data_IF_624176474771
#
_entry.id   IF_624176474771
#
_cell.length_a   1.000
_cell.length_b   1.000
_cell.length_c   1.000
_cell.angle_alpha   90.00
_cell.angle_beta   90.00
_cell.angle_gamma   90.00
#
_symmetry.space_group_name_H-M   'P 1'
#
loop_
_entity.id
_entity.type
_entity.pdbx_description
1 polymer ?
#
# COMPACT_ATOMS: atom_id res chain seq x y z
N UNK A 1 10.59 -4.21 2.12
CA UNK A 1 11.57 -3.61 1.30
C UNK A 1 12.54 -4.92 0.55
N UNK A 2 12.92 -5.86 0.27
CA UNK A 2 13.44 -6.97 -0.92
C UNK A 2 12.34 -6.77 -2.01
N UNK A 3 10.84 -6.44 -1.97
CA UNK A 3 10.16 -6.72 -2.92
C UNK A 3 10.82 -5.30 -4.07
N UNK A 4 10.93 -4.01 -3.34
CA UNK A 4 10.92 -2.92 -3.74
C UNK A 4 12.66 -2.62 -4.37
N UNK A 5 13.63 -3.26 -3.62
CA UNK A 5 14.89 -3.16 -4.22
C UNK A 5 15.00 -4.08 -5.50
N UNK A 6 14.29 -5.28 -6.01
CA UNK A 6 14.01 -6.12 -6.26
C UNK A 6 12.36 -6.40 -7.17
N UNK A 7 12.61 -5.35 -7.81
CA UNK A 7 10.48 -5.29 -8.06
C UNK A 7 10.40 -5.91 -9.59
N UNK A 8 9.75 -6.66 -9.71
CA UNK A 8 9.13 -7.26 -10.69
C UNK A 8 9.16 -5.96 -12.06
N UNK A 9 9.29 -7.03 -14.00
CA UNK A 9 8.57 -5.93 -14.72
C UNK A 9 7.37 -4.96 -14.37
N UNK A 10 6.37 -5.47 -13.83
CA UNK A 10 5.48 -4.41 -13.79
C UNK A 10 5.78 -2.85 -12.89
N UNK A 11 6.19 -3.55 -11.81
CA UNK A 11 6.56 -2.14 -10.58
C UNK A 11 7.87 -1.66 -10.84
N UNK A 12 8.66 -2.41 -11.81
CA UNK A 12 10.12 -1.92 -11.93
C UNK A 12 10.08 -0.31 -12.53
N UNK A 13 8.75 0.32 -13.24
CA UNK A 13 8.78 1.81 -12.95
C UNK A 13 8.55 2.75 -11.89
N UNK A 14 8.02 2.22 -10.91
CA UNK A 14 7.65 2.66 -10.24
C UNK A 14 8.75 2.51 -8.68
N UNK A 15 9.34 1.43 -8.37
CA UNK A 15 9.88 1.72 -7.76
C UNK A 15 12.36 1.44 -8.20
N UNK A 16 12.20 3.10 -8.13
CA UNK A 16 13.48 3.56 -8.56
C UNK A 16 14.46 3.23 -8.12
N UNK A 17 15.91 2.78 -7.78
CA UNK A 17 16.85 2.30 -7.14
C UNK A 17 17.25 3.56 -6.00
N UNK A 18 17.30 5.05 -7.50
CA UNK A 18 17.97 6.07 -6.97
C UNK A 18 16.90 6.30 -6.14
N UNK A 19 15.72 6.65 -6.08
CA UNK A 19 14.90 6.95 -5.23
C UNK A 19 14.94 6.07 -3.64
N UNK A 20 15.15 5.22 -3.61
CA UNK A 20 14.72 4.40 -2.27
C UNK A 20 16.16 3.51 -1.62
N UNK A 21 17.14 3.25 -2.71
CA UNK A 21 18.27 3.30 -1.72
C UNK A 21 18.87 3.62 -0.66
N UNK A 22 18.74 5.87 -1.15
CA UNK A 22 19.37 6.61 -0.29
C UNK A 22 18.30 6.70 1.03
N UNK A 23 17.20 6.03 1.41
CA UNK A 23 16.32 5.94 2.54
C UNK A 23 17.09 5.16 3.54
N UNK A 24 17.77 3.78 3.17
CA UNK A 24 18.29 3.25 4.13
C UNK A 24 19.90 3.55 3.99
N UNK A 25 20.93 3.88 2.61
CA UNK A 25 22.03 4.64 3.16
C UNK A 25 22.03 5.41 3.85
N UNK A 26 21.03 7.08 3.84
CA UNK A 26 21.17 7.78 5.10
C UNK A 26 20.53 7.60 6.30
N UNK A 27 20.26 5.92 6.81
CA UNK A 27 19.56 5.20 8.18
C UNK A 27 18.18 6.04 8.70
N UNK A 28 17.25 6.36 7.17
CA UNK A 28 16.44 7.17 7.17
C UNK A 28 15.36 5.97 7.08
N UNK A 29 15.41 4.56 6.92
CA UNK A 29 14.32 3.36 6.93
C UNK A 29 13.88 2.82 8.29
N UNK A 30 12.63 3.78 8.40
CA UNK A 30 12.19 2.58 9.92
C UNK A 30 10.97 2.04 9.40
N UNK A 31 10.94 0.67 9.88
CA UNK A 31 10.20 -0.34 9.62
C UNK A 31 9.30 -0.18 10.63
N UNK A 32 7.39 -0.70 10.08
CA UNK A 32 6.49 -0.50 10.90
C UNK A 32 6.89 -2.37 11.53
N UNK A 33 6.39 -1.92 12.71
CA UNK A 33 6.26 -3.49 13.30
C UNK A 33 4.68 -4.15 13.16
N UNK A 34 4.69 -5.58 13.60
CA UNK A 34 3.27 -6.79 12.83
C UNK A 34 2.15 -5.53 13.55
N UNK A 35 2.37 -4.78 14.54
CA UNK A 35 0.99 -3.96 15.15
C UNK A 35 0.77 -3.27 14.24
N UNK A 36 1.36 -2.55 12.79
CA UNK A 36 1.08 -1.54 12.10
C UNK A 36 0.76 -0.64 12.00
N UNK A 37 1.83 -0.05 13.58
CA UNK A 37 1.20 1.26 14.48
C UNK A 37 2.21 2.21 13.40
N UNK A 38 2.25 3.46 12.85
CA UNK A 38 2.95 4.32 13.10
C UNK A 38 2.62 5.41 14.34
N UNK A 39 2.15 5.83 15.12
CA UNK A 39 1.91 6.52 15.71
C UNK A 39 0.34 6.15 16.89
N UNK A 40 0.48 6.89 17.80
CA UNK A 40 -0.99 6.83 18.45
C UNK A 40 -1.96 6.76 17.37
N UNK A 41 -2.18 7.83 16.97
CA UNK A 41 -3.31 7.98 15.51
C UNK A 41 -3.18 7.59 14.32
N UNK A 42 -2.60 6.63 14.03
CA UNK A 42 -2.03 6.57 12.68
C UNK A 42 -1.69 4.99 12.55
N UNK A 43 -2.48 4.33 12.46
CA UNK A 43 -2.28 2.80 12.14
C UNK A 43 -2.53 2.12 10.63
N UNK A 44 -2.59 1.22 9.98
CA UNK A 44 -3.18 0.66 8.50
C UNK A 44 -3.37 -0.61 8.55
N UNK A 45 -3.97 -0.73 7.44
CA UNK A 45 -4.27 -2.26 6.72
C UNK A 45 -3.26 -2.31 5.53
N UNK A 46 -2.56 -3.58 5.42
CA UNK A 46 -1.48 -4.27 4.36
C UNK A 46 -2.80 -4.47 3.45
N UNK A 47 -2.30 -4.06 2.22
CA UNK A 47 -3.07 -4.59 0.73
C UNK A 47 -1.85 -5.33 -0.19
N UNK A 48 -1.92 -6.74 -0.37
CA UNK A 48 -1.38 -7.44 -1.18
C UNK A 48 -1.71 -7.37 -2.75
N UNK A 49 -3.08 -7.07 -2.93
CA UNK A 49 -3.60 -7.13 -4.06
C UNK A 49 -2.30 -6.16 -4.97
N UNK A 50 -2.04 -5.26 -4.58
CA UNK A 50 -1.58 -4.21 -6.10
C UNK A 50 -0.34 -4.37 -5.91
N UNK A 51 0.61 -4.08 -4.94
CA UNK A 51 1.48 -4.41 -4.60
C UNK A 51 2.34 -5.80 -3.33
N UNK A 52 3.98 -5.85 -3.40
CA UNK A 52 3.90 -6.74 -2.44
C UNK A 52 2.95 -6.89 -1.03
N UNK A 53 3.29 -5.63 -0.52
CA UNK A 53 2.55 -5.53 1.07
C UNK A 53 2.17 -3.65 1.18
N UNK A 54 1.33 -3.23 -0.26
CA UNK A 54 0.94 -1.92 0.18
C UNK A 54 0.01 -1.38 1.56
N UNK A 55 0.97 -0.58 1.88
CA UNK A 55 0.53 -0.37 3.46
C UNK A 55 -0.65 1.22 3.11
N UNK A 56 -2.39 1.00 3.74
CA UNK A 56 -3.03 1.94 3.83
C UNK A 56 -3.50 2.86 4.63
N UNK A 57 -2.73 3.86 5.12
CA UNK A 57 -3.18 4.60 6.30
C UNK A 57 -4.26 4.89 7.08
N UNK A 58 -4.67 4.29 8.15
CA UNK A 58 -5.86 4.63 8.94
C UNK A 58 -5.40 5.43 9.99
N UNK A 59 -6.44 6.68 9.63
CA UNK A 59 -5.66 8.24 10.69
C UNK A 59 -7.45 8.05 11.66
N UNK A 60 -7.06 8.30 12.66
CA UNK A 60 -8.00 8.45 13.75
C UNK A 60 -8.18 10.37 13.71
N UNK A 61 -8.86 10.79 13.74
CA UNK A 61 -9.13 12.26 13.91
C UNK A 61 -10.70 12.11 15.01
N UNK A 62 -10.79 12.53 16.11
CA UNK A 62 -11.43 12.86 17.02
C UNK A 62 -12.69 12.40 16.87
N UNK A 63 -11.66 10.91 16.90
CA UNK A 63 -12.48 9.43 16.90
C UNK A 63 -13.10 9.22 15.83
N UNK A 64 -13.42 9.43 14.74
CA UNK A 64 -13.18 9.73 13.56
C UNK A 64 -12.30 8.98 12.53
N UNK A 65 -12.51 7.63 11.83
CA UNK A 65 -11.62 7.21 11.07
C UNK A 65 -11.35 7.41 9.58
N UNK A 66 -10.80 8.11 8.94
CA UNK A 66 -10.01 8.24 7.80
C UNK A 66 -9.08 7.16 7.48
N UNK A 67 -9.56 6.71 6.34
CA UNK A 67 -8.49 5.69 5.68
C UNK A 67 -7.85 6.50 4.10
N UNK A 68 -6.80 6.29 3.77
CA UNK A 68 -6.38 6.36 2.31
C UNK A 68 -5.98 5.20 1.93
N UNK A 69 -6.85 5.26 0.90
CA UNK A 69 -6.81 3.86 -0.03
C UNK A 69 -5.82 3.65 -0.90
N UNK A 70 -4.93 4.11 -1.01
CA UNK A 70 -3.68 4.34 -2.52
C UNK A 70 -4.20 3.77 -3.57
N UNK A 71 -3.64 2.86 -4.03
CA UNK A 71 -4.21 2.32 -5.03
C UNK A 71 -5.20 0.56 -4.75
N UNK A 72 -5.66 0.78 -4.03
CA UNK A 72 -6.83 -0.18 -4.12
C UNK A 72 -7.67 0.85 -4.75
N UNK A 73 -7.72 1.75 -4.45
CA UNK A 73 -9.59 2.32 -4.89
C UNK A 73 -8.31 4.00 -5.46
N UNK A 74 -7.81 3.94 -6.51
CA UNK A 74 -7.03 5.37 -6.74
C UNK A 74 -7.81 5.92 -7.61
N UNK A 75 -8.97 5.88 -7.84
CA UNK A 75 -10.51 6.88 -8.36
C UNK A 75 -11.53 6.39 -8.34
N UNK A 76 -12.66 7.00 -8.14
CA UNK A 76 -13.95 7.30 -8.41
C UNK A 76 -14.86 6.04 -8.96
N UNK A 77 -13.74 5.84 -10.11
CA UNK A 77 -14.36 4.71 -11.24
C UNK A 77 -13.88 3.58 -10.73
N UNK A 78 -13.18 3.25 -10.06
CA UNK A 78 -12.84 2.29 -8.93
C UNK A 78 -13.19 1.89 -7.69
N UNK A 79 -14.67 2.05 -8.04
CA UNK A 79 -15.33 1.72 -6.25
C UNK A 79 -15.78 0.39 -6.57
N UNK A 80 -16.18 -0.10 -7.97
CA UNK A 80 -16.97 -1.55 -7.79
C UNK A 80 -15.62 -2.26 -7.66
N UNK A 81 -16.30 -3.70 -6.85
CA UNK A 81 -14.73 -4.32 -6.42
C UNK A 81 -13.95 -5.06 -7.71
N UNK A 82 -15.16 -5.67 -8.38
CA UNK A 82 -14.55 -6.08 -9.67
C UNK A 82 -13.54 -5.24 -10.64
N UNK A 83 -13.55 -3.66 -10.42
CA UNK A 83 -13.07 -2.94 -10.83
C UNK A 83 -11.58 -2.60 -10.59
N UNK A 84 -10.61 -3.35 -11.17
CA UNK A 84 -9.53 -3.15 -10.46
C UNK A 84 -8.34 -2.84 -12.04
N UNK A 85 -6.81 -2.26 -11.60
CA UNK A 85 -5.98 -1.50 -12.00
C UNK A 85 -5.24 -2.62 -13.22
N UNK A 86 -4.95 -2.28 -13.97
CA UNK A 86 -4.71 -3.24 -15.03
C UNK A 86 -3.14 -3.96 -14.60
N UNK A 87 -2.85 -2.87 -13.44
CA UNK A 87 -0.90 -3.05 -13.44
C UNK A 87 -0.86 -3.80 -11.80
N UNK A 88 -2.19 -4.36 -11.61
CA UNK A 88 -2.11 -5.07 -10.18
C UNK A 88 -1.47 -6.58 -10.30
N UNK A 89 -0.68 -6.86 -9.36
CA UNK A 89 0.07 -7.86 -9.12
C UNK A 89 -0.27 -9.09 -9.36
N UNK A 90 -1.65 -9.08 -8.09
CA UNK A 90 -2.86 -10.14 -7.83
C UNK A 90 -4.16 -9.40 -8.05
N UNK A 91 -4.44 -9.61 -9.12
CA UNK A 91 -5.43 -8.30 -9.39
C UNK A 91 -6.88 -9.28 -8.41
N UNK A 92 -6.97 -10.50 -8.33
CA UNK A 92 -8.04 -11.30 -7.76
C UNK A 92 -8.31 -11.47 -5.89
N UNK A 93 -6.55 -10.72 -5.78
CA UNK A 93 -6.68 -10.44 -4.40
C UNK A 93 -6.85 -9.48 -3.89
N UNK A 94 -6.60 -8.05 -5.10
CA UNK A 94 -7.02 -6.95 -4.95
C UNK A 94 -8.47 -7.03 -4.80
N UNK A 95 -9.27 -8.18 -5.34
CA UNK A 95 -11.07 -8.15 -5.55
C UNK A 95 -11.21 -8.39 -3.85
N UNK A 96 -10.40 -9.69 -3.43
CA UNK A 96 -11.16 -10.29 -2.11
C UNK A 96 -11.15 -8.52 -1.17
N UNK A 97 -9.48 -8.23 -1.68
CA UNK A 97 -9.38 -6.77 -0.07
C UNK A 97 -9.96 -5.84 -0.67
N UNK A 98 -10.99 -5.20 -1.46
CA UNK A 98 -11.69 -4.11 -1.68
C UNK A 98 -13.09 -4.34 -1.51
N UNK A 99 -13.75 -5.87 -1.53
CA UNK A 99 -14.57 -6.75 -1.14
C UNK A 99 -14.86 -6.82 0.64
N UNK A 100 -14.02 -6.74 0.54
CA UNK A 100 -13.53 -6.85 2.96
C UNK A 100 -13.85 -5.61 3.00
N UNK A 101 -12.87 -4.23 2.17
CA UNK A 101 -13.32 -2.98 2.78
C UNK A 101 -14.59 -2.24 3.00
N UNK A 102 -14.84 -2.09 1.33
CA UNK A 102 -16.02 -1.55 1.14
C UNK A 102 -17.64 -1.86 2.01
#
# INVERSE_FOLDING_TARGET
>A
WEHAIHPNPREKASFLRENILPIQELGNLCFIGEDLKISENISGILAQGHTESMFCPKININGETLVFMADMIPSSGHIKPNYVMGYDIRPLDTMKERESFL
#
